data_IF_057752138252
#
_entry.id   IF_057752138252
#
_cell.length_a   1.000
_cell.length_b   1.000
_cell.length_c   1.000
_cell.angle_alpha   90.00
_cell.angle_beta   90.00
_cell.angle_gamma   90.00
#
_symmetry.space_group_name_H-M   'P 1'
#
loop_
_entity.id
_entity.type
_entity.pdbx_description
1 polymer ?
#
# COMPACT_ATOMS: atom_id res chain seq x y z
N UNK A 1 9.84 2.68 7.69
CA UNK A 1 9.03 1.66 7.00
C UNK A 1 9.64 0.62 7.34
N UNK A 2 10.10 -0.05 7.53
CA UNK A 2 11.34 -1.08 7.23
C UNK A 2 11.47 -2.24 8.84
N UNK A 3 10.95 -1.95 9.99
CA UNK A 3 11.86 -1.89 11.24
C UNK A 3 11.19 -2.93 11.57
N UNK A 4 10.09 -3.59 11.29
CA UNK A 4 9.04 -4.50 12.11
C UNK A 4 9.01 -6.02 11.40
N UNK A 5 10.16 -6.54 10.69
CA UNK A 5 9.81 -7.89 9.88
C UNK A 5 10.79 -8.47 10.60
N UNK A 6 11.53 -8.03 11.50
CA UNK A 6 12.68 -8.66 12.56
C UNK A 6 12.31 -10.15 13.79
N UNK A 7 11.27 -10.48 13.85
CA UNK A 7 11.02 -10.55 15.14
C UNK A 7 10.32 -11.90 15.12
N UNK A 8 9.48 -12.66 13.75
CA UNK A 8 8.57 -13.56 14.00
C UNK A 8 9.32 -15.31 13.02
N UNK A 9 10.25 -15.54 14.29
CA UNK A 9 10.65 -17.12 13.94
C UNK A 9 9.55 -18.14 13.37
N UNK A 10 9.71 -18.68 12.00
CA UNK A 10 9.04 -19.12 11.33
C UNK A 10 8.78 -18.97 9.62
N UNK A 11 9.94 -17.70 9.08
CA UNK A 11 9.84 -17.96 7.64
C UNK A 11 11.75 -17.70 7.25
N UNK A 12 12.21 -18.12 6.51
CA UNK A 12 13.21 -18.79 5.83
C UNK A 12 13.64 -19.52 6.38
N UNK A 13 13.19 -21.02 6.92
CA UNK A 13 13.95 -21.51 8.39
C UNK A 13 14.17 -21.35 9.14
N UNK A 14 13.83 -19.80 9.70
CA UNK A 14 14.13 -19.01 11.43
C UNK A 14 15.65 -18.28 10.89
N UNK A 15 15.88 -18.24 9.42
CA UNK A 15 16.99 -17.34 9.34
C UNK A 15 16.29 -15.91 9.13
N UNK A 16 16.65 -14.96 9.76
CA UNK A 16 16.62 -13.28 9.34
C UNK A 16 16.39 -13.25 7.96
N UNK A 17 15.72 -12.24 7.23
CA UNK A 17 15.78 -12.02 6.26
C UNK A 17 16.21 -10.33 6.53
N UNK A 18 17.56 -10.15 5.99
CA UNK A 18 18.40 -8.69 5.36
C UNK A 18 17.36 -8.41 4.37
N UNK A 19 18.46 -7.25 4.30
CA UNK A 19 17.75 -6.09 2.95
C UNK A 19 18.54 -6.61 1.51
N UNK A 20 19.34 -7.48 1.55
CA UNK A 20 20.19 -8.25 0.04
C UNK A 20 19.05 -9.29 -0.01
N UNK A 21 18.76 -10.29 0.98
CA UNK A 21 18.37 -10.98 0.70
C UNK A 21 16.52 -11.12 0.66
N UNK A 22 16.13 -10.07 0.69
CA UNK A 22 14.97 -9.42 0.21
C UNK A 22 14.89 -8.58 -1.10
N UNK A 23 16.06 -7.60 -1.33
CA UNK A 23 16.06 -7.15 -2.52
C UNK A 23 15.75 -8.33 -3.68
N UNK A 24 16.69 -9.37 -3.40
CA UNK A 24 17.15 -10.29 -4.57
C UNK A 24 16.40 -11.46 -4.66
N UNK A 25 15.37 -11.65 -3.59
CA UNK A 25 14.22 -12.77 -3.44
C UNK A 25 12.99 -13.02 -3.11
N UNK A 26 13.04 -11.23 -2.93
CA UNK A 26 11.44 -10.84 -2.38
C UNK A 26 10.93 -9.77 -3.39
N UNK A 27 11.82 -8.50 -3.60
CA UNK A 27 11.08 -7.72 -4.36
C UNK A 27 10.88 -7.29 -5.96
N UNK A 28 9.84 -7.32 -6.39
CA UNK A 28 9.45 -7.85 -7.64
C UNK A 28 9.57 -9.17 -8.08
N UNK A 29 9.15 -10.50 -7.34
CA UNK A 29 9.08 -11.67 -7.85
C UNK A 29 7.79 -12.15 -7.80
N UNK A 30 7.34 -12.88 -7.89
CA UNK A 30 6.10 -13.55 -8.07
C UNK A 30 5.45 -14.25 -6.69
N UNK A 31 4.10 -14.41 -6.40
CA UNK A 31 3.85 -14.77 -5.26
C UNK A 31 4.46 -16.11 -5.07
N UNK A 32 4.14 -16.96 -6.15
CA UNK A 32 4.97 -18.67 -6.19
C UNK A 32 6.21 -18.78 -5.85
N UNK A 33 7.17 -18.04 -6.67
CA UNK A 33 8.55 -17.69 -6.48
C UNK A 33 9.19 -17.29 -4.74
N UNK A 34 8.00 -16.36 -4.35
CA UNK A 34 8.62 -15.72 -3.12
C UNK A 34 8.03 -17.05 -1.99
N UNK A 35 7.12 -17.83 -2.31
CA UNK A 35 6.62 -18.91 -1.45
C UNK A 35 7.52 -20.18 -1.19
N UNK A 36 8.30 -20.42 -2.57
CA UNK A 36 9.23 -21.44 -2.83
C UNK A 36 10.35 -21.02 -2.29
N UNK A 37 10.74 -19.68 -2.32
CA UNK A 37 12.03 -19.04 -1.11
C UNK A 37 12.18 -19.28 0.02
N UNK A 38 10.78 -18.66 0.64
CA UNK A 38 10.52 -18.81 1.78
C UNK A 38 9.99 -19.92 2.83
N UNK A 39 9.60 -20.87 1.88
CA UNK A 39 9.07 -21.95 2.91
C UNK A 39 8.78 -23.67 1.29
N UNK A 40 10.17 -23.36 1.18
CA UNK A 40 10.26 -24.36 0.12
C UNK A 40 9.81 -25.93 0.33
N UNK A 41 9.63 -26.22 2.02
CA UNK A 41 9.10 -27.42 1.99
C UNK A 41 7.49 -26.97 2.75
N UNK A 42 6.80 -25.97 2.16
CA UNK A 42 5.90 -26.04 2.50
C UNK A 42 4.93 -24.76 2.06
N UNK A 43 4.75 -24.67 0.35
CA UNK A 43 4.51 -23.74 -0.20
C UNK A 43 3.16 -23.54 -0.29
N UNK A 44 2.03 -23.97 0.40
CA UNK A 44 0.59 -23.51 0.49
C UNK A 44 0.77 -22.51 1.77
N UNK A 45 1.30 -22.55 2.50
CA UNK A 45 1.47 -21.62 4.05
C UNK A 45 2.39 -20.45 3.57
N UNK A 46 3.16 -20.78 2.22
CA UNK A 46 4.18 -19.31 1.76
C UNK A 46 3.08 -18.85 1.01
N UNK A 47 2.27 -19.23 0.03
CA UNK A 47 0.89 -18.69 -0.75
C UNK A 47 0.50 -18.11 0.10
N UNK A 48 -0.41 -18.73 1.00
CA UNK A 48 -1.17 -18.02 2.20
C UNK A 48 -0.76 -17.01 2.93
N UNK A 49 0.39 -16.85 3.59
CA UNK A 49 1.36 -15.49 3.70
C UNK A 49 1.26 -14.67 2.93
N UNK A 50 1.67 -14.88 1.35
CA UNK A 50 2.13 -13.44 0.56
C UNK A 50 0.13 -13.16 0.45
N UNK A 51 -0.82 -13.61 0.34
CA UNK A 51 -2.11 -13.06 0.01
C UNK A 51 -2.57 -12.57 1.70
N UNK A 52 -1.99 -12.91 2.60
CA UNK A 52 -2.17 -12.22 4.48
C UNK A 52 -1.37 -10.73 3.90
N UNK A 53 0.14 -11.00 3.62
CA UNK A 53 0.56 -9.67 3.51
C UNK A 53 -0.35 -8.36 2.84
N UNK A 54 0.05 -8.76 1.36
CA UNK A 54 -1.40 -8.42 0.10
C UNK A 54 -2.68 -8.22 1.22
N UNK A 55 -3.39 -8.60 1.88
CA UNK A 55 -4.33 -8.07 2.35
C UNK A 55 -4.16 -7.35 3.77
N UNK A 56 -3.17 -7.60 4.03
CA UNK A 56 -2.66 -6.17 5.03
C UNK A 56 -2.53 -5.02 4.56
N UNK A 57 -1.79 -5.25 3.50
CA UNK A 57 -1.44 -3.97 2.59
C UNK A 57 -2.67 -3.48 1.92
N UNK A 58 -3.44 -4.16 1.10
CA UNK A 58 -4.58 -3.63 1.14
C UNK A 58 -5.49 -2.56 1.65
N UNK A 59 -5.38 -3.28 3.08
CA UNK A 59 -6.32 -2.72 4.36
C UNK A 59 -5.50 -1.12 4.04
N UNK A 60 -4.59 -1.45 4.04
CA UNK A 60 -3.46 0.16 4.22
C UNK A 60 -3.64 0.81 3.14
N UNK A 61 -4.74 1.31 2.24
CA UNK A 61 -5.10 2.49 1.38
C UNK A 61 -4.13 3.72 2.15
N UNK A 62 -3.19 4.02 2.03
CA UNK A 62 -1.97 4.03 3.03
C UNK A 62 -1.87 5.65 3.68
N UNK A 63 -2.77 6.34 5.01
CA UNK A 63 -2.49 7.47 5.46
C UNK A 63 -0.95 7.72 5.08
N UNK A 64 0.21 7.30 5.10
CA UNK A 64 1.35 7.88 4.22
C UNK A 64 1.91 8.12 3.09
N UNK A 65 1.04 7.18 2.33
CA UNK A 65 0.91 8.16 0.59
C UNK A 65 0.18 9.35 0.92
N UNK A 66 -1.18 9.81 1.27
CA UNK A 66 -1.82 10.86 1.78
C UNK A 66 -0.79 11.63 2.59
N UNK A 67 -0.10 11.52 3.55
CA UNK A 67 0.29 12.52 4.19
C UNK A 67 1.78 13.28 2.85
N UNK A 68 2.32 11.61 2.50
CA UNK A 68 3.30 12.19 1.38
C UNK A 68 3.21 13.30 0.52
N UNK A 69 1.81 12.87 -0.53
CA UNK A 69 1.51 14.14 -1.34
C UNK A 69 1.21 15.34 -0.98
N UNK A 70 0.49 15.49 -0.09
CA UNK A 70 0.47 16.79 0.75
C UNK A 70 1.59 17.30 1.13
N UNK A 71 2.19 16.96 2.06
CA UNK A 71 3.31 17.24 2.04
C UNK A 71 4.45 17.61 1.16
N UNK A 72 4.23 17.29 -0.82
CA UNK A 72 4.86 17.95 -1.42
C UNK A 72 3.94 18.73 -2.21
N UNK A 73 2.51 19.47 -1.54
CA UNK A 73 2.00 20.28 -1.95
C UNK A 73 1.10 19.56 -3.44
N UNK A 74 0.72 18.58 -3.06
CA UNK A 74 0.24 18.29 -4.05
C UNK A 74 -1.37 18.27 -3.94
N UNK A 75 -2.69 18.26 -4.46
CA UNK A 75 -3.78 17.93 -4.25
C UNK A 75 -3.79 15.99 -4.46
N UNK A 76 -4.37 15.69 -3.32
CA UNK A 76 -4.57 14.24 -2.77
C UNK A 76 -6.26 13.97 -2.68
N UNK A 77 -6.20 12.89 -3.50
CA UNK A 77 -7.54 12.30 -3.45
C UNK A 77 -7.62 10.88 -2.50
N UNK A 78 -7.79 10.75 -1.38
CA UNK A 78 -8.33 9.71 -0.66
C UNK A 78 -9.37 8.82 -0.83
N UNK A 79 -9.37 7.65 -1.25
CA UNK A 79 -10.32 6.59 -1.54
C UNK A 79 -10.59 5.60 -0.28
N UNK A 80 -12.07 6.06 0.50
CA UNK A 80 -12.45 5.41 1.49
C UNK A 80 -13.52 3.92 1.13
N UNK A 81 -13.06 3.61 -0.06
CA UNK A 81 -13.26 2.03 -0.20
C UNK A 81 -12.56 0.94 1.05
N UNK A 82 -11.60 1.39 1.27
CA UNK A 82 -10.81 0.63 2.36
C UNK A 82 -10.57 0.97 3.73
N UNK A 83 -10.57 2.27 3.96
CA UNK A 83 -10.20 2.67 5.13
C UNK A 83 -11.16 3.44 5.27
N UNK A 84 -11.88 3.81 6.97
CA UNK A 84 -12.71 4.72 7.53
C UNK A 84 -12.01 6.37 7.41
N UNK A 85 -13.54 6.64 6.97
CA UNK A 85 -12.75 8.39 6.48
C UNK A 85 -12.06 9.16 7.61
N UNK A 86 -12.48 8.97 8.60
CA UNK A 86 -12.03 9.60 10.14
C UNK A 86 -10.87 8.81 10.17
N UNK A 87 -9.93 7.97 9.63
CA UNK A 87 -8.48 7.53 9.33
C UNK A 87 -7.65 8.08 8.39
N UNK A 88 -8.25 8.69 7.11
CA UNK A 88 -7.70 9.16 5.95
C UNK A 88 -7.62 10.55 6.42
N UNK A 89 -8.35 11.67 6.99
CA UNK A 89 -8.84 12.55 7.52
C UNK A 89 -7.64 13.15 8.25
N UNK A 90 -6.63 12.40 9.07
CA UNK A 90 -5.59 12.53 9.60
C UNK A 90 -4.55 12.70 8.94
N UNK A 91 -4.25 12.79 7.21
CA UNK A 91 -3.75 12.82 6.94
C UNK A 91 -3.90 14.13 5.64
N UNK A 92 -4.82 15.03 6.05
CA UNK A 92 -5.16 15.89 5.67
C UNK A 92 -5.80 16.06 3.73
N UNK A 93 -6.28 14.69 3.18
CA UNK A 93 -6.41 15.36 1.85
C UNK A 93 -7.39 15.89 1.02
N UNK A 94 -7.14 16.50 0.22
CA UNK A 94 -7.90 17.55 -0.68
C UNK A 94 -9.32 17.16 -0.73
N UNK A 95 -9.67 15.72 -0.72
CA UNK A 95 -10.91 15.10 -0.95
C UNK A 95 -10.77 13.45 -0.70
N UNK A 96 -12.14 13.00 0.09
CA UNK A 96 -11.78 11.49 0.20
C UNK A 96 -13.40 10.59 -0.91
N UNK A 97 -13.31 9.59 -1.67
CA UNK A 97 -14.78 9.58 -2.24
C UNK A 97 -14.28 7.97 -1.89
N UNK A 98 -15.62 8.12 -1.89
CA UNK A 98 -15.83 6.23 -1.66
C UNK A 98 -15.87 5.38 -2.59
N UNK A 99 -15.58 5.85 -4.23
CA UNK A 99 -15.46 4.89 -5.46
C UNK A 99 -15.22 6.12 -6.41
N UNK A 100 -14.64 6.04 -7.49
CA UNK A 100 -14.37 6.77 -8.92
C UNK A 100 -15.32 6.91 -9.66
N UNK A 101 -16.96 6.63 -8.95
CA UNK A 101 -17.93 7.37 -9.53
C UNK A 101 -18.81 8.20 -8.84
N UNK A 102 -17.63 8.40 -7.96
CA UNK A 102 -18.43 9.64 -6.89
C UNK A 102 -18.08 10.90 -7.81
N UNK A 103 -19.52 11.93 -7.80
CA UNK A 103 -19.41 12.99 -8.49
C UNK A 103 -18.70 14.02 -7.75
N UNK A 104 -17.97 13.94 -6.64
CA UNK A 104 -17.22 15.30 -6.08
C UNK A 104 -15.84 15.21 -6.57
N UNK A 105 -15.25 13.49 -7.52
CA UNK A 105 -14.10 13.47 -8.07
C UNK A 105 -13.98 14.16 -9.25
N UNK A 106 -15.16 14.54 -10.01
CA UNK A 106 -15.16 14.80 -11.46
C UNK A 106 -15.47 16.30 -11.11
N UNK A 107 -16.41 17.34 -10.30
CA UNK A 107 -16.27 18.41 -9.69
C UNK A 107 -14.50 18.95 -9.53
N UNK A 108 -14.00 18.55 -8.81
CA UNK A 108 -12.49 18.53 -8.35
C UNK A 108 -11.93 18.41 -9.38
N UNK A 109 -11.59 17.55 -10.29
CA UNK A 109 -11.06 17.46 -11.85
C UNK A 109 -11.52 18.83 -12.80
N UNK A 110 -12.42 19.03 -13.19
CA UNK A 110 -13.07 19.89 -13.66
C UNK A 110 -12.67 20.98 -12.96
N UNK A 111 -12.64 21.64 -11.93
CA UNK A 111 -12.26 23.33 -11.38
C UNK A 111 -10.02 22.90 -12.00
N UNK A 112 -9.62 21.26 -11.33
CA UNK A 112 -8.29 21.48 -11.57
C UNK A 112 -7.47 21.83 -13.02
N UNK A 113 -8.90 21.32 -13.97
CA UNK A 113 -8.37 21.44 -15.80
C UNK A 113 -8.84 22.90 -15.84
N UNK A 114 -9.94 23.83 -15.41
CA UNK A 114 -10.06 25.37 -15.96
C UNK A 114 -9.06 26.13 -14.87
N UNK A 115 -8.63 25.67 -13.98
CA UNK A 115 -7.47 26.52 -13.40
C UNK A 115 -6.23 26.30 -13.94
N UNK A 116 -5.54 25.13 -14.62
CA UNK A 116 -4.29 24.90 -15.92
C UNK A 116 -4.60 25.56 -16.92
N UNK A 117 -5.86 26.11 -17.37
CA UNK A 117 -6.29 26.44 -19.02
C UNK A 117 -6.21 28.16 -18.50
N UNK A 118 -5.95 28.77 -17.60
CA UNK A 118 -6.37 29.85 -17.21
C UNK A 118 -4.79 30.41 -16.81
N UNK A 119 -4.01 29.52 -15.87
CA UNK A 119 -2.32 30.34 -15.69
C UNK A 119 -1.61 29.97 -16.84
#
# INVERSE_FOLDING_TARGET
MAHNFREKTGFNGGIPIDEDFFAQNISGMLDDDIAAVLFPNDIERGLKLCEEKKERFRKYDSVSGIKAGVAAGMPVIGLTTRNPKHMLMKANPTLLIENYEDPKLWEVLGELNKRENEA
#
